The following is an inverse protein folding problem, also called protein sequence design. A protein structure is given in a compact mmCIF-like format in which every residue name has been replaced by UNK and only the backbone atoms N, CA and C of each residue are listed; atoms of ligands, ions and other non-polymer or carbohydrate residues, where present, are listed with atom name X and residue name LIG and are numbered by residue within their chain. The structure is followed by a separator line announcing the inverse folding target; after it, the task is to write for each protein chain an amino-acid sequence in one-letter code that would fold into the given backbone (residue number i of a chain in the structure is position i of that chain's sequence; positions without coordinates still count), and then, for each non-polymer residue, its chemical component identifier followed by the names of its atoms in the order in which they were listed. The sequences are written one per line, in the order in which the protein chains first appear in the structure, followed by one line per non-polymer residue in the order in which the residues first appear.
data_IF_071603094160
#
_entry.id   IF_071603094160
#
_cell.length_a   1.000
_cell.length_b   1.000
_cell.length_c   1.000
_cell.angle_alpha   90.00
_cell.angle_beta   90.00
_cell.angle_gamma   90.00
#
_symmetry.space_group_name_H-M   'P 1'
#
loop_
_entity.id
_entity.type
_entity.pdbx_description
1 polymer ?
#
# COMPACT_ATOMS: atom_id res chain seq x y z
N UNK A 1 -16.29 2.34 25.32
CA UNK A 1 -16.72 0.81 25.24
C UNK A 1 -15.30 -0.04 24.67
N UNK A 2 -14.65 -0.47 26.03
CA UNK A 2 -13.20 -1.29 25.00
C UNK A 2 -13.50 -2.04 24.22
N UNK A 3 -11.76 -1.97 23.16
CA UNK A 3 -11.95 -3.46 22.72
C UNK A 3 -12.14 -5.00 22.93
N UNK A 4 -11.94 -5.08 24.72
CA UNK A 4 -12.35 -6.18 24.90
C UNK A 4 -13.53 -6.81 24.57
N UNK A 5 -14.87 -5.89 25.03
CA UNK A 5 -16.00 -6.13 25.46
C UNK A 5 -16.69 -6.32 24.03
N UNK A 6 -15.88 -6.60 22.65
CA UNK A 6 -16.44 -6.80 21.51
C UNK A 6 -15.77 -7.92 21.28
N UNK A 7 -14.68 -8.56 21.83
CA UNK A 7 -14.03 -9.91 21.72
C UNK A 7 -14.87 -11.42 22.30
N UNK A 8 -15.27 -10.41 23.40
CA UNK A 8 -15.64 -12.06 24.47
C UNK A 8 -17.34 -12.15 23.98
N UNK A 9 -18.13 -10.98 23.06
CA UNK A 9 -19.66 -10.94 22.74
C UNK A 9 -19.82 -11.68 21.62
N UNK A 10 -18.77 -12.10 20.22
CA UNK A 10 -18.54 -12.41 19.30
C UNK A 10 -18.23 -13.94 19.43
N UNK A 11 -17.57 -14.40 20.20
CA UNK A 11 -17.50 -15.61 20.49
C UNK A 11 -18.33 -16.31 21.13
N UNK A 12 -19.23 -16.00 21.80
CA UNK A 12 -20.63 -16.63 22.65
C UNK A 12 -21.20 -16.74 21.51
N UNK A 13 -21.55 -16.26 20.20
CA UNK A 13 -22.38 -16.02 19.16
C UNK A 13 -22.17 -17.61 18.60
N UNK A 14 -20.97 -18.11 18.47
CA UNK A 14 -20.89 -19.11 17.61
C UNK A 14 -21.46 -20.62 18.23
N UNK A 15 -21.61 -20.14 19.52
CA UNK A 15 -22.51 -21.80 20.28
C UNK A 15 -23.45 -21.72 20.75
N UNK A 16 -24.85 -20.56 19.96
CA UNK A 16 -26.59 -20.26 20.22
C UNK A 16 -26.58 -20.69 18.55
N UNK A 17 -26.61 -21.51 18.36
CA UNK A 17 -27.34 -22.00 17.64
C UNK A 17 -29.05 -22.47 18.20
N UNK A 18 -30.03 -21.36 18.26
CA UNK A 18 -30.93 -21.07 18.89
C UNK A 18 -32.56 -20.41 18.38
N UNK A 19 -33.14 -20.59 17.60
CA UNK A 19 -34.11 -20.01 17.10
C UNK A 19 -34.92 -19.24 18.39
N UNK A 20 -35.38 -17.94 18.00
CA UNK A 20 -36.01 -17.34 18.36
C UNK A 20 -37.15 -16.08 17.32
N UNK A 21 -38.41 -16.50 17.45
CA UNK A 21 -39.16 -15.74 16.43
C UNK A 21 -39.48 -13.90 16.77
N UNK A 22 -39.57 -13.43 16.17
CA UNK A 22 -40.38 -12.45 16.11
C UNK A 22 -41.58 -12.35 16.63
N UNK A 23 -42.05 -11.51 17.35
CA UNK A 23 -43.33 -11.09 17.67
C UNK A 23 -43.46 -9.57 18.04
N UNK A 24 -43.99 -8.43 17.53
CA UNK A 24 -43.75 -7.63 17.38
C UNK A 24 -45.06 -6.94 18.61
N UNK A 25 -44.85 -5.91 19.46
CA UNK A 25 -46.14 -4.90 19.74
C UNK A 25 -45.52 -4.15 20.05
N UNK A 26 -46.45 -2.58 18.96
CA UNK A 26 -46.44 -1.64 19.85
C UNK A 26 -46.76 -0.96 20.84
N UNK A 27 -46.02 -0.12 21.68
CA UNK A 27 -47.00 0.85 22.38
C UNK A 27 -46.34 2.33 22.42
N UNK A 28 -47.06 3.12 21.62
CA UNK A 28 -46.30 4.73 21.16
C UNK A 28 -46.45 5.34 22.51
N UNK A 29 -46.07 6.13 23.22
CA UNK A 29 -46.38 7.00 24.50
C UNK A 29 -45.76 8.06 23.74
N UNK A 30 -46.20 9.49 23.62
CA UNK A 30 -46.31 10.72 23.24
C UNK A 30 -45.14 11.06 23.84
N UNK A 31 -43.84 11.48 23.87
CA UNK A 31 -42.92 12.18 24.79
C UNK A 31 -43.36 13.88 24.10
N UNK A 32 -43.68 14.89 25.11
CA UNK A 32 -43.62 16.33 24.48
C UNK A 32 -41.91 16.66 23.88
N UNK A 33 -42.35 17.08 22.91
CA UNK A 33 -40.79 18.02 22.46
C UNK A 33 -40.53 19.17 23.36
N UNK A 34 -39.62 19.67 24.42
CA UNK A 34 -38.71 20.20 24.72
C UNK A 34 -37.74 20.49 23.91
N UNK A 35 -37.86 21.94 22.92
CA UNK A 35 -36.65 22.58 22.19
C UNK A 35 -35.61 22.45 23.21
N UNK A 36 -34.43 22.14 22.62
CA UNK A 36 -33.07 22.36 23.60
C UNK A 36 -32.80 24.02 23.36
N UNK A 37 -32.85 24.82 24.51
CA UNK A 37 -32.52 26.19 24.46
C UNK A 37 -31.03 26.08 24.55
N UNK A 38 -30.45 26.71 23.15
CA UNK A 38 -28.85 26.69 22.91
C UNK A 38 -29.04 27.53 23.93
N UNK A 39 -28.28 27.09 25.06
CA UNK A 39 -27.55 28.11 26.41
C UNK A 39 -26.06 28.68 25.77
N UNK A 40 -26.06 29.92 25.61
CA UNK A 40 -25.23 30.70 25.09
C UNK A 40 -24.17 30.51 26.41
N UNK A 41 -22.76 30.33 25.88
CA UNK A 41 -21.54 29.94 27.28
C UNK A 41 -21.31 31.51 27.42
N UNK A 42 -21.51 32.15 28.53
CA UNK A 42 -21.04 34.09 29.09
C UNK A 42 -19.17 33.41 28.86
N UNK A 43 -18.77 34.35 28.58
CA UNK A 43 -17.55 34.51 28.57
C UNK A 43 -16.90 34.68 29.85
N UNK A 44 -16.31 33.86 30.40
CA UNK A 44 -15.63 34.12 32.28
C UNK A 44 -15.17 35.98 31.34
N UNK A 45 -15.39 36.89 33.00
CA UNK A 45 -15.27 38.20 33.57
C UNK A 45 -13.72 38.38 33.41
N UNK A 46 -12.85 37.55 33.33
CA UNK A 46 -11.45 37.72 33.23
C UNK A 46 -10.58 36.89 32.98
N UNK A 47 -10.89 36.73 31.71
CA UNK A 47 -10.38 35.89 30.59
C UNK A 47 -9.12 37.06 29.90
N UNK A 48 -7.86 36.63 30.36
CA UNK A 48 -7.03 37.50 29.65
C UNK A 48 -6.72 37.27 28.54
N UNK A 49 -6.46 38.31 27.23
CA UNK A 49 -6.36 38.49 25.43
C UNK A 49 -5.32 37.42 25.90
N UNK A 50 -5.61 36.03 25.11
CA UNK A 50 -4.96 35.23 24.39
C UNK A 50 -3.99 35.96 22.53
N UNK A 51 -3.11 35.90 23.19
CA UNK A 51 -1.86 36.41 21.80
C UNK A 51 -2.47 35.34 20.21
N UNK A 52 -2.86 36.28 19.10
CA UNK A 52 -3.42 35.43 18.36
C UNK A 52 -2.26 34.44 17.89
N UNK A 53 -0.85 35.00 17.96
CA UNK A 53 0.29 33.76 17.88
C UNK A 53 0.11 32.64 18.21
N UNK A 54 -0.24 32.62 19.37
CA UNK A 54 -0.64 31.12 20.11
C UNK A 54 -1.71 30.67 20.19
N UNK A 55 -2.79 30.86 19.53
CA UNK A 55 -4.09 30.47 19.12
C UNK A 55 -3.85 29.55 18.10
N UNK A 56 -5.01 28.35 17.85
CA UNK A 56 -5.47 27.69 16.77
C UNK A 56 -6.15 28.73 15.97
N UNK A 57 -5.69 28.76 14.59
CA UNK A 57 -6.27 29.65 13.53
C UNK A 57 -7.50 28.97 13.44
N UNK A 58 -8.90 29.62 13.70
CA UNK A 58 -9.92 29.31 13.19
C UNK A 58 -10.44 28.56 11.89
N UNK A 59 -9.64 29.05 11.16
CA UNK A 59 -9.42 28.41 9.60
C UNK A 59 -7.72 27.89 9.52
N UNK A 60 -7.83 26.57 8.82
CA UNK A 60 -6.88 26.28 8.18
C UNK A 60 -6.75 25.70 6.52
N UNK A 61 -6.13 26.21 5.64
CA UNK A 61 -5.67 26.19 4.20
C UNK A 61 -5.28 24.60 3.95
N UNK A 62 -6.05 23.38 3.51
CA UNK A 62 -4.95 22.13 3.27
C UNK A 62 -5.34 21.44 2.12
N UNK A 63 -5.05 20.57 1.62
CA UNK A 63 -4.82 19.65 0.68
C UNK A 63 -6.37 18.99 0.52
N UNK A 64 -6.88 19.29 1.85
CA UNK A 64 -8.34 18.48 1.47
C UNK A 64 -9.55 19.47 1.98
N UNK A 65 -8.80 20.89 1.71
CA UNK A 65 -9.60 22.02 1.77
C UNK A 65 -9.76 22.31 3.05
N UNK A 66 -10.26 23.30 3.16
CA UNK A 66 -10.50 24.23 4.26
C UNK A 66 -11.07 23.39 5.50
N UNK A 67 -10.40 23.66 6.61
CA UNK A 67 -10.33 22.85 7.74
C UNK A 67 -10.78 24.26 8.56
N UNK A 68 -11.98 24.21 9.58
CA UNK A 68 -12.28 25.01 10.69
C UNK A 68 -12.48 24.58 11.89
N UNK A 69 -12.22 25.91 12.63
CA UNK A 69 -12.41 25.34 14.08
C UNK A 69 -13.51 26.42 14.86
N UNK A 70 -13.47 26.26 15.94
CA UNK A 70 -14.24 27.18 17.08
C UNK A 70 -13.40 27.34 18.33
N UNK A 71 -12.12 27.97 18.79
CA UNK A 71 -11.92 27.57 20.09
C UNK A 71 -10.84 26.32 20.39
N UNK A 72 -9.93 26.16 18.91
CA UNK A 72 -9.52 24.58 18.81
C UNK A 72 -10.73 23.35 18.46
N UNK A 73 -11.62 23.39 18.96
CA UNK A 73 -12.16 22.81 18.56
C UNK A 73 -12.97 22.40 16.67
N UNK A 74 -12.07 21.32 16.03
CA UNK A 74 -12.78 21.24 14.70
C UNK A 74 -14.70 21.11 14.63
N UNK A 75 -15.22 21.75 13.95
CA UNK A 75 -16.41 21.59 13.17
C UNK A 75 -16.54 20.13 12.82
N UNK A 76 -18.02 19.83 12.48
CA UNK A 76 -18.80 18.69 12.15
C UNK A 76 -18.16 18.38 10.77
N UNK A 77 -17.91 19.21 10.01
CA UNK A 77 -17.63 19.15 8.16
C UNK A 77 -15.99 18.86 8.33
N UNK A 78 -15.20 19.47 9.20
CA UNK A 78 -13.58 19.12 9.34
C UNK A 78 -13.40 17.66 10.30
N UNK A 79 -14.15 17.21 11.06
CA UNK A 79 -14.28 16.05 11.91
C UNK A 79 -14.15 14.74 10.78
N UNK A 80 -15.18 15.21 9.92
CA UNK A 80 -15.57 14.28 8.59
C UNK A 80 -14.22 14.44 7.35
N UNK A 81 -13.92 15.39 6.96
CA UNK A 81 -12.56 15.69 6.25
C UNK A 81 -11.50 14.23 6.79
N UNK A 82 -11.82 14.95 7.73
CA UNK A 82 -9.88 14.25 8.79
C UNK A 82 -9.97 13.17 9.10
N UNK A 83 -11.37 12.42 9.32
CA UNK A 83 -11.55 11.01 9.62
C UNK A 83 -11.42 10.56 7.98
N UNK A 84 -12.07 10.94 7.15
CA UNK A 84 -12.16 10.41 6.03
C UNK A 84 -10.72 10.23 5.55
N UNK A 85 -9.96 11.30 5.63
CA UNK A 85 -8.33 11.32 5.17
C UNK A 85 -7.67 10.39 6.09
N UNK A 86 -7.68 10.37 7.25
CA UNK A 86 -7.27 9.19 8.04
C UNK A 86 -7.76 7.83 7.68
N UNK A 87 -8.70 7.09 7.26
CA UNK A 87 -9.71 6.24 7.13
C UNK A 87 -8.44 5.45 5.49
N UNK A 88 -8.71 6.81 4.25
CA UNK A 88 -7.88 7.10 3.64
C UNK A 88 -6.39 6.37 3.62
N UNK A 89 -5.46 7.18 4.21
CA UNK A 89 -4.36 7.19 4.51
C UNK A 89 -3.98 6.08 5.39
N UNK A 90 -5.40 5.20 5.86
CA UNK A 90 -4.77 3.88 6.92
C UNK A 90 -5.40 2.58 5.73
N UNK A 91 -6.44 3.07 5.03
CA UNK A 91 -6.23 2.21 3.36
C UNK A 91 -4.72 2.33 2.69
N UNK A 92 -3.87 3.08 2.65
CA UNK A 92 -2.87 3.30 1.81
C UNK A 92 -1.32 2.91 2.50
N UNK A 93 -1.69 2.99 3.63
CA UNK A 93 -0.39 2.62 4.19
C UNK A 93 -0.22 1.09 4.66
N UNK A 94 0.93 0.86 4.81
CA UNK A 94 1.72 -0.33 4.83
C UNK A 94 1.44 -1.07 5.76
N UNK A 95 1.44 -2.28 6.30
CA UNK A 95 1.91 -3.15 8.17
C UNK A 95 3.06 -2.66 8.23
N UNK A 96 2.71 -2.52 9.96
CA UNK A 96 3.74 -2.12 10.86
C UNK A 96 4.43 -2.87 10.87
N UNK A 97 6.23 -2.74 11.09
CA UNK A 97 7.31 -3.37 11.41
C UNK A 97 8.05 -3.13 12.52
N UNK A 98 6.96 -2.84 13.33
CA UNK A 98 7.25 -3.03 14.97
C UNK A 98 6.54 -4.46 15.66
N UNK A 99 6.55 -3.97 17.41
CA UNK A 99 5.16 -5.04 18.04
C UNK A 99 4.03 -5.34 17.64
N UNK A 100 3.67 -3.52 17.27
CA UNK A 100 2.59 -3.31 16.60
C UNK A 100 1.87 -4.54 15.22
N UNK A 101 2.69 -4.92 14.61
CA UNK A 101 2.72 -5.92 13.57
C UNK A 101 1.95 -7.20 13.93
N UNK A 102 2.29 -7.44 15.37
CA UNK A 102 1.63 -8.37 16.22
C UNK A 102 0.04 -8.20 16.15
N UNK A 103 0.04 -7.46 17.11
CA UNK A 103 -1.34 -6.57 17.21
C UNK A 103 -2.14 -6.53 16.16
N UNK A 104 -1.59 -5.87 14.95
CA UNK A 104 -2.51 -6.22 13.95
C UNK A 104 -2.67 -7.94 13.43
N UNK A 105 -2.07 -8.54 13.57
CA UNK A 105 -2.51 -9.95 13.13
C UNK A 105 -3.23 -10.75 14.30
N UNK A 106 -2.94 -10.13 15.66
CA UNK A 106 -3.88 -10.57 16.80
C UNK A 106 -5.08 -10.21 15.99
N UNK A 107 -5.87 -8.42 15.70
CA UNK A 107 -7.23 -8.54 15.65
C UNK A 107 -7.25 -8.95 14.29
N UNK A 108 -6.74 -9.45 13.23
CA UNK A 108 -7.38 -10.15 12.25
C UNK A 108 -8.05 -11.44 12.58
N UNK A 109 -7.08 -12.36 13.57
CA UNK A 109 -7.47 -13.47 14.31
C UNK A 109 -8.96 -13.25 14.67
N UNK A 110 -8.85 -12.30 15.89
CA UNK A 110 -9.89 -12.35 16.60
C UNK A 110 -11.32 -11.81 15.75
N UNK A 111 -11.15 -11.17 14.76
CA UNK A 111 -12.42 -10.45 13.65
C UNK A 111 -12.67 -11.79 12.99
N UNK A 112 -12.07 -12.85 11.72
CA UNK A 112 -12.21 -13.04 11.06
C UNK A 112 -12.49 -14.70 11.57
N UNK A 113 -13.82 -15.29 10.86
CA UNK A 113 -13.64 -17.05 11.16
C UNK A 113 -12.56 -17.68 11.13
N UNK A 114 -12.65 -18.69 12.00
CA UNK A 114 -11.56 -19.76 12.74
C UNK A 114 -11.23 -20.28 11.74
N UNK A 115 -11.86 -20.87 10.07
CA UNK A 115 -11.61 -21.02 9.14
C UNK A 115 -10.76 -20.59 8.36
N UNK A 116 -10.61 -18.62 8.38
CA UNK A 116 -9.78 -17.56 7.53
C UNK A 116 -8.29 -18.23 7.86
N UNK A 117 -7.78 -18.86 8.90
CA UNK A 117 -6.43 -19.12 9.16
C UNK A 117 -5.95 -20.67 9.14
N UNK A 118 -5.46 -20.91 7.89
CA UNK A 118 -4.83 -22.73 7.87
C UNK A 118 -4.43 -22.93 9.17
N UNK A 119 -4.92 -24.14 9.59
CA UNK A 119 -4.47 -24.56 10.89
C UNK A 119 -2.75 -24.61 11.54
N UNK A 120 -1.83 -25.07 10.48
CA UNK A 120 -0.52 -24.80 10.87
C UNK A 120 -0.44 -23.31 11.08
N UNK A 121 -0.55 -22.44 10.10
CA UNK A 121 -0.46 -21.20 10.31
C UNK A 121 -1.19 -20.82 11.85
N UNK A 122 -2.13 -21.19 12.64
CA UNK A 122 -3.01 -20.87 13.60
C UNK A 122 -2.14 -21.73 14.74
N UNK A 123 -1.85 -22.52 14.59
CA UNK A 123 -0.62 -23.34 15.48
C UNK A 123 0.40 -22.57 15.58
N UNK A 124 1.26 -22.22 14.54
CA UNK A 124 2.85 -20.98 15.29
C UNK A 124 2.04 -19.45 15.46
N UNK A 125 0.57 -19.12 15.25
CA UNK A 125 0.52 -17.73 15.88
C UNK A 125 -0.18 -18.50 17.49
N UNK A 126 -0.20 -19.27 17.69
CA UNK A 126 -0.92 -19.88 19.08
C UNK A 126 0.31 -20.18 20.31
N UNK A 127 1.47 -20.52 19.74
CA UNK A 127 2.66 -20.66 20.15
C UNK A 127 2.65 -19.77 20.70
N UNK A 128 2.85 -18.13 19.91
CA UNK A 128 3.01 -17.10 20.35
C UNK A 128 2.10 -16.26 21.46
N UNK A 129 1.21 -16.65 21.75
CA UNK A 129 -0.01 -16.03 22.57
C UNK A 129 -1.45 -15.08 21.49
N UNK A 130 -1.28 -15.53 20.01
CA UNK A 130 -2.41 -15.24 19.49
C UNK A 130 -3.04 -16.28 19.32
N UNK A 131 -4.29 -16.62 19.80
CA UNK A 131 -5.32 -17.10 20.03
C UNK A 131 -6.85 -17.03 19.74
N UNK A 132 -7.50 -17.18 18.81
CA UNK A 132 -8.83 -16.94 18.92
C UNK A 132 -10.17 -16.81 20.14
N UNK A 133 -10.60 -15.91 20.23
CA UNK A 133 -11.24 -15.76 21.82
C UNK A 133 -10.35 -15.29 22.42
N UNK A 134 -9.08 -15.15 22.78
CA UNK A 134 -8.35 -14.98 23.89
C UNK A 134 -7.89 -13.23 23.42
N UNK A 135 -8.03 -12.26 24.56
CA UNK A 135 -6.73 -11.38 24.43
C UNK A 135 -5.22 -11.89 24.19
N UNK A 136 -4.62 -10.94 23.49
CA UNK A 136 -3.14 -11.14 23.13
C UNK A 136 -2.39 -10.50 24.28
N UNK A 137 -1.91 -11.01 25.28
CA UNK A 137 -1.32 -10.58 26.44
C UNK A 137 0.24 -11.21 26.87
N UNK A 138 0.96 -10.69 26.28
CA UNK A 138 2.35 -11.40 25.90
C UNK A 138 3.26 -10.50 26.90
N UNK A 139 3.86 -11.36 27.92
CA UNK A 139 4.61 -10.81 29.46
C UNK A 139 5.80 -9.46 28.42
N UNK A 140 6.61 -9.16 29.80
CA UNK A 140 7.60 -8.02 28.93
C UNK A 140 9.05 -9.19 28.20
N UNK A 141 8.69 -10.57 28.12
CA UNK A 141 10.12 -11.46 27.65
C UNK A 141 9.52 -11.53 26.01
N UNK A 142 7.74 -12.07 26.31
CA UNK A 142 8.03 -12.11 24.62
C UNK A 142 7.79 -10.94 23.90
N UNK A 143 6.88 -9.56 24.52
CA UNK A 143 6.73 -8.53 23.67
C UNK A 143 8.67 -8.36 22.88
N UNK A 144 9.85 -8.40 23.86
CA UNK A 144 11.35 -8.15 23.46
C UNK A 144 11.46 -9.23 22.25
N UNK A 145 10.81 -10.51 22.16
CA UNK A 145 11.07 -11.22 21.63
C UNK A 145 10.82 -11.23 20.04
N UNK A 146 9.45 -10.73 20.39
CA UNK A 146 8.13 -9.98 19.14
C UNK A 146 8.36 -8.67 18.69
N UNK A 147 9.29 -7.75 18.68
CA UNK A 147 9.81 -6.78 18.57
C UNK A 147 11.45 -7.11 17.61
N UNK A 148 11.84 -7.97 18.12
CA UNK A 148 12.86 -8.46 17.33
C UNK A 148 12.78 -9.03 16.28
N UNK A 149 11.85 -10.13 16.55
CA UNK A 149 10.98 -10.91 15.53
C UNK A 149 10.88 -9.76 14.61
N UNK A 150 10.16 -8.78 14.25
CA UNK A 150 9.11 -8.10 13.33
C UNK A 150 10.40 -7.28 12.82
N UNK A 151 11.47 -6.87 13.97
CA UNK A 151 12.68 -6.46 13.09
C UNK A 151 13.04 -7.15 11.90
N UNK A 152 13.36 -8.36 12.34
CA UNK A 152 14.15 -9.30 11.20
C UNK A 152 13.16 -9.42 10.42
N UNK A 153 12.07 -9.93 10.61
CA UNK A 153 11.21 -10.31 9.51
C UNK A 153 11.08 -9.01 8.44
N UNK A 154 10.85 -7.76 8.85
CA UNK A 154 11.14 -6.93 7.81
C UNK A 154 11.84 -6.80 7.13
N UNK A 155 13.57 -6.68 7.68
CA UNK A 155 14.25 -7.03 7.06
C UNK A 155 14.78 -8.11 6.04
N UNK A 156 14.32 -9.56 6.57
CA UNK A 156 13.89 -10.67 5.77
C UNK A 156 12.90 -10.44 4.44
N UNK A 157 11.90 -9.65 4.46
CA UNK A 157 11.19 -9.69 3.27
C UNK A 157 11.77 -8.17 2.61
N UNK A 158 12.22 -7.55 3.02
CA UNK A 158 13.27 -6.13 2.09
C UNK A 158 14.15 -7.14 1.18
N UNK A 159 15.21 -7.89 2.05
CA UNK A 159 16.24 -8.61 1.45
C UNK A 159 15.40 -9.61 -0.17
N UNK A 160 13.92 -10.06 0.22
CA UNK A 160 13.92 -10.79 -0.66
C UNK A 160 13.12 -10.14 -1.80
N UNK A 161 12.44 -8.82 -1.90
CA UNK A 161 11.99 -7.94 -2.44
C UNK A 161 13.35 -7.11 -3.19
N UNK A 162 13.94 -6.18 -2.57
CA UNK A 162 14.53 -5.61 -3.49
C UNK A 162 16.33 -6.53 -3.90
N UNK A 163 16.68 -7.50 -3.21
CA UNK A 163 18.18 -8.28 -3.73
C UNK A 163 17.33 -9.92 -3.59
N UNK A 164 16.30 -10.17 -4.60
CA UNK A 164 16.26 -11.54 -4.71
C UNK A 164 17.76 -12.64 -4.94
N UNK A 165 17.27 -13.85 -4.48
CA UNK A 165 18.67 -14.86 -4.60
C UNK A 165 18.54 -15.47 -5.71
N UNK A 166 17.45 -15.93 -6.10
CA UNK A 166 17.37 -16.92 -7.03
C UNK A 166 16.50 -16.39 -8.74
N UNK A 167 17.05 -16.81 -9.42
CA UNK A 167 16.97 -16.83 -11.20
C UNK A 167 15.40 -16.70 -11.13
N UNK A 168 14.77 -17.81 -10.23
CA UNK A 168 13.03 -17.26 -10.52
C UNK A 168 12.87 -16.39 -10.46
N UNK A 169 12.87 -15.51 -9.91
CA UNK A 169 12.14 -13.71 -9.68
C UNK A 169 12.83 -13.31 -10.97
N UNK A 170 13.82 -13.18 -11.89
CA UNK A 170 13.64 -12.59 -13.19
C UNK A 170 13.35 -12.77 -14.36
N UNK A 171 13.04 -12.12 -15.13
CA UNK A 171 12.61 -12.95 -16.48
C UNK A 171 13.57 -13.09 -17.07
N UNK A 172 14.84 -12.80 -17.01
CA UNK A 172 15.98 -13.13 -18.10
C UNK A 172 16.84 -13.00 -16.94
N UNK A 173 17.32 -14.52 -16.37
CA UNK A 173 18.69 -14.16 -15.29
C UNK A 173 19.93 -13.95 -16.25
N UNK A 174 20.86 -13.37 -15.08
CA UNK A 174 22.08 -13.00 -15.63
C UNK A 174 22.45 -11.98 -16.88
N UNK A 175 21.10 -11.64 -17.70
CA UNK A 175 20.95 -10.59 -18.51
C UNK A 175 20.11 -9.27 -18.74
N UNK A 176 19.28 -9.37 -17.66
CA UNK A 176 18.44 -8.24 -17.10
C UNK A 176 18.18 -8.43 -15.90
N UNK A 177 17.69 -7.12 -14.91
CA UNK A 177 17.51 -7.27 -14.04
C UNK A 177 15.64 -6.85 -13.39
N UNK A 178 15.07 -6.75 -14.79
CA UNK A 178 13.91 -6.76 -14.66
C UNK A 178 13.15 -8.00 -14.31
N UNK A 179 12.19 -7.84 -13.68
CA UNK A 179 11.37 -8.90 -12.51
C UNK A 179 9.83 -9.72 -12.84
N UNK A 180 10.02 -10.30 -12.97
CA UNK A 180 8.10 -10.94 -12.87
C UNK A 180 7.88 -10.15 -11.26
N UNK A 181 6.53 -9.43 -10.82
CA UNK A 181 5.46 -9.83 -9.77
C UNK A 181 4.91 -10.96 -9.35
N UNK A 182 4.34 -11.55 -10.22
CA UNK A 182 3.87 -13.24 -10.03
C UNK A 182 4.96 -14.21 -10.46
N UNK A 183 6.05 -14.11 -9.40
CA UNK A 183 7.05 -15.41 -9.64
C UNK A 183 5.99 -17.05 -9.31
N UNK A 184 6.69 -17.74 -10.10
CA UNK A 184 5.65 -18.84 -10.48
C UNK A 184 4.37 -18.76 -11.19
N UNK A 185 4.47 -17.62 -11.77
CA UNK A 185 3.16 -17.39 -12.67
C UNK A 185 1.72 -17.66 -12.13
N UNK A 186 1.07 -17.95 -10.98
CA UNK A 186 0.24 -18.42 -10.28
C UNK A 186 -0.40 -17.14 -9.16
N UNK A 187 -1.10 -16.82 -9.46
CA UNK A 187 -1.63 -15.74 -8.34
C UNK A 187 -1.93 -15.93 -6.87
N UNK A 188 -1.91 -17.38 -6.67
CA UNK A 188 -2.05 -18.15 -5.47
C UNK A 188 -0.73 -18.47 -5.05
N UNK A 189 0.42 -18.09 -5.99
CA UNK A 189 1.81 -18.85 -5.41
C UNK A 189 2.60 -19.71 -5.24
N UNK A 190 1.40 -20.37 -5.78
CA UNK A 190 1.70 -22.06 -6.12
C UNK A 190 1.91 -23.08 -7.29
N UNK A 191 3.13 -23.53 -7.12
CA UNK A 191 3.61 -24.36 -7.64
C UNK A 191 4.00 -25.81 -7.63
N UNK A 192 4.08 -27.24 -8.09
CA UNK A 192 3.81 -28.17 -8.14
C UNK A 192 3.48 -28.67 -6.70
N UNK A 193 2.05 -28.38 -6.31
CA UNK A 193 1.31 -29.00 -5.35
C UNK A 193 1.79 -28.20 -3.78
N UNK A 194 2.72 -27.40 -3.86
CA UNK A 194 3.45 -26.31 -3.06
C UNK A 194 3.35 -24.70 -2.73
N UNK A 195 3.70 -24.65 -1.64
CA UNK A 195 3.10 -22.77 -1.76
C UNK A 195 5.00 -22.15 -1.77
N UNK A 196 4.93 -21.03 -2.66
CA UNK A 196 6.54 -20.12 -3.42
C UNK A 196 6.32 -19.31 -1.86
N UNK A 197 6.89 -19.32 -0.62
CA UNK A 197 6.40 -18.32 0.60
C UNK A 197 7.83 -17.61 -0.19
N UNK A 198 8.67 -17.35 -0.84
CA UNK A 198 9.09 -16.35 -0.59
C UNK A 198 8.81 -15.55 -2.03
N UNK A 199 8.00 -15.91 -2.86
CA UNK A 199 7.28 -15.15 -4.24
C UNK A 199 5.79 -14.09 -3.93
N UNK A 200 5.28 -15.00 -2.44
CA UNK A 200 4.23 -14.16 -1.86
C UNK A 200 4.53 -13.40 -0.99
N UNK A 201 6.05 -13.25 -0.57
CA UNK A 201 6.65 -12.34 0.39
C UNK A 201 6.65 -10.99 -0.62
N UNK A 202 7.17 -11.76 -1.33
CA UNK A 202 8.13 -10.66 -2.58
C UNK A 202 6.47 -9.89 -3.13
N UNK A 203 5.72 -10.86 -3.42
CA UNK A 203 4.51 -9.50 -3.79
C UNK A 203 3.88 -8.54 -2.63
N UNK A 204 3.25 -9.52 -1.99
CA UNK A 204 2.42 -8.84 -0.46
C UNK A 204 3.15 -7.59 0.19
N UNK A 205 4.46 -7.83 0.28
CA UNK A 205 5.37 -6.88 1.12
C UNK A 205 5.38 -5.17 -0.24
N UNK A 206 5.04 -5.49 -1.25
CA UNK A 206 5.07 -4.30 -2.41
C UNK A 206 3.96 -3.81 -2.86
N UNK A 207 2.60 -4.85 -3.27
CA UNK A 207 1.55 -4.83 -3.90
C UNK A 207 0.17 -5.90 -3.24
N UNK A 208 -0.68 -5.10 -2.87
CA UNK A 208 -1.80 -5.52 -2.67
C UNK A 208 -3.23 -5.99 -3.84
N UNK A 209 -3.87 -7.06 -3.61
CA UNK A 209 -4.59 -7.37 -4.44
C UNK A 209 -4.26 -8.44 -5.32
N UNK A 210 -5.18 -9.84 -5.53
CA UNK A 210 -4.84 -10.84 -6.92
C UNK A 210 -5.71 -11.54 -7.49
N UNK A 211 -5.25 -11.79 -8.36
CA UNK A 211 -6.31 -11.95 -9.44
C UNK A 211 -6.01 -13.04 -10.52
N UNK A 212 -7.00 -13.92 -11.04
CA UNK A 212 -6.06 -14.76 -12.39
C UNK A 212 -5.68 -14.03 -13.24
N UNK A 213 -6.63 -12.92 -13.61
CA UNK A 213 -6.23 -12.06 -14.74
C UNK A 213 -4.84 -11.73 -14.77
N UNK A 214 -4.66 -11.31 -13.40
CA UNK A 214 -3.11 -10.32 -13.37
C UNK A 214 -1.85 -11.58 -13.55
N UNK A 215 -2.13 -12.41 -12.78
CA UNK A 215 -1.06 -13.80 -13.09
C UNK A 215 -1.00 -14.11 -14.21
N UNK A 216 -1.86 -14.32 -14.93
CA UNK A 216 -2.19 -15.36 -16.53
C UNK A 216 -2.86 -14.06 -17.05
N UNK A 217 -2.54 -13.19 -18.13
CA UNK A 217 -3.27 -12.30 -18.91
C UNK A 217 -3.37 -13.50 -20.41
N UNK A 218 -4.08 -13.37 -20.86
CA UNK A 218 -4.57 -13.53 -22.37
C UNK A 218 -4.09 -12.66 -23.10
N UNK A 219 -3.06 -13.03 -24.17
CA UNK A 219 -2.70 -11.90 -25.49
C UNK A 219 -3.93 -11.23 -25.83
N UNK A 220 -3.43 -9.65 -25.74
CA UNK A 220 -4.47 -8.96 -26.22
C UNK A 220 -5.12 -8.61 -25.16
N UNK A 221 -5.25 -8.64 -23.92
CA UNK A 221 -6.70 -8.90 -22.92
C UNK A 221 -5.24 -8.53 -21.70
N UNK A 222 -6.13 -7.63 -20.36
CA UNK A 222 -5.61 -7.74 -18.56
C UNK A 222 -4.42 -7.19 -18.49
N UNK A 223 -3.67 -6.91 -17.74
CA UNK A 223 -2.21 -6.90 -17.97
C UNK A 223 -1.40 -7.25 -17.50
N UNK A 224 0.18 -6.69 -17.75
CA UNK A 224 1.08 -7.47 -17.30
C UNK A 224 2.25 -6.56 -17.07
N UNK A 225 2.95 -7.15 -16.37
CA UNK A 225 3.66 -6.07 -14.81
C UNK A 225 5.39 -6.47 -15.09
N UNK A 226 5.96 -6.05 -15.19
CA UNK A 226 7.84 -6.18 -14.82
C UNK A 226 8.14 -5.08 -13.61
N UNK A 227 9.40 -5.57 -12.65
CA UNK A 227 9.73 -4.67 -11.83
C UNK A 227 11.38 -4.46 -12.35
N UNK A 228 11.44 -3.35 -11.79
CA UNK A 228 12.98 -2.92 -11.62
C UNK A 228 12.96 -2.67 -10.26
N UNK A 229 14.35 -3.44 -9.13
CA UNK A 229 14.28 -2.95 -7.95
C UNK A 229 16.05 -1.91 -7.85
N UNK A 230 16.62 -2.31 -9.17
CA UNK A 230 18.47 -1.82 -8.95
C UNK A 230 18.29 -1.28 -10.54
N UNK A 231 19.37 -0.57 -10.42
CA UNK A 231 20.14 -0.22 -11.68
C UNK A 231 20.90 -1.60 -12.82
N UNK A 232 21.26 -1.17 -13.71
CA UNK A 232 21.73 -2.17 -14.76
C UNK A 232 22.52 -2.86 -14.23
N UNK A 233 23.74 -2.22 -13.11
CA UNK A 233 25.14 -2.76 -12.58
C UNK A 233 24.68 -2.99 -11.31
N UNK A 234 22.99 -3.44 -10.87
CA UNK A 234 22.78 -3.76 -9.66
C UNK A 234 22.64 -3.32 -7.87
N UNK A 235 23.07 -1.91 -8.58
CA UNK A 235 22.33 -1.23 -7.33
C UNK A 235 21.24 -0.59 -7.09
N UNK A 236 20.90 -0.40 -5.93
CA UNK A 236 19.41 0.43 -5.78
C UNK A 236 19.52 1.76 -6.05
N UNK A 237 18.64 2.61 -6.75
CA UNK A 237 18.48 3.51 -6.88
C UNK A 237 18.64 4.74 -6.05
N UNK A 238 19.39 5.36 -6.15
CA UNK A 238 19.13 6.55 -5.45
C UNK A 238 19.26 7.78 -6.10
N UNK A 239 17.74 8.56 -5.60
CA UNK A 239 16.85 9.67 -6.05
C UNK A 239 17.98 10.82 -6.31
N UNK A 240 18.80 10.89 -5.42
CA UNK A 240 19.97 12.12 -6.01
C UNK A 240 20.59 11.95 -7.35
N UNK A 241 20.39 10.76 -8.06
CA UNK A 241 21.13 10.87 -9.58
C UNK A 241 20.27 10.75 -10.39
N UNK A 242 20.61 11.02 -11.87
CA UNK A 242 20.19 10.47 -12.78
C UNK A 242 20.11 9.38 -13.69
N UNK A 243 18.86 9.09 -14.26
CA UNK A 243 18.90 7.59 -14.80
C UNK A 243 18.23 7.59 -16.29
N UNK A 244 18.44 6.76 -16.82
CA UNK A 244 17.91 6.23 -18.26
C UNK A 244 17.06 5.12 -18.52
N UNK A 245 16.33 4.44 -19.06
CA UNK A 245 15.11 3.65 -19.55
C UNK A 245 14.96 3.96 -21.26
N UNK A 246 15.75 3.20 -21.76
CA UNK A 246 15.65 2.98 -23.12
C UNK A 246 14.22 1.77 -23.31
N UNK A 247 13.14 1.86 -24.26
CA UNK A 247 12.29 1.34 -24.30
C UNK A 247 11.95 0.85 -25.68
N UNK A 248 12.96 0.01 -25.93
CA UNK A 248 12.94 -0.30 -28.24
C UNK A 248 11.15 -0.23 -28.29
N UNK A 249 11.19 0.10 -30.05
CA UNK A 249 10.42 0.43 -30.79
C UNK A 249 9.59 -0.52 -30.79
N UNK A 250 8.42 -0.93 -31.17
CA UNK A 250 6.97 -1.40 -30.80
C UNK A 250 6.68 -2.24 -29.58
N UNK A 251 6.22 -1.32 -28.32
CA UNK A 251 6.21 -1.41 -27.59
C UNK A 251 4.90 -2.22 -26.99
N UNK A 252 4.72 -3.66 -27.06
CA UNK A 252 3.80 -4.88 -26.84
C UNK A 252 2.50 -4.27 -26.06
N UNK A 253 2.17 -3.41 -26.05
CA UNK A 253 0.72 -2.99 -25.37
C UNK A 253 -0.39 -2.63 -26.74
N UNK A 254 -1.14 -3.14 -26.91
CA UNK A 254 -2.31 -2.74 -27.29
C UNK A 254 -3.38 -1.76 -27.19
N UNK A 255 -3.31 -1.17 -25.62
CA UNK A 255 -4.09 0.10 -25.20
C UNK A 255 -3.32 0.99 -24.85
N UNK A 256 -2.15 0.64 -23.80
CA UNK A 256 -1.32 1.75 -23.50
C UNK A 256 -0.36 0.83 -22.58
N UNK A 257 0.84 1.73 -22.27
CA UNK A 257 1.66 1.18 -20.83
C UNK A 257 2.15 2.64 -20.41
N UNK A 258 2.49 2.47 -18.95
CA UNK A 258 2.85 3.05 -18.09
C UNK A 258 4.25 2.82 -17.27
N UNK A 259 4.82 3.48 -17.13
CA UNK A 259 5.96 3.24 -15.67
C UNK A 259 6.23 4.50 -14.52
N UNK A 260 5.87 4.03 -13.45
CA UNK A 260 5.69 4.66 -12.00
C UNK A 260 6.71 4.19 -10.58
N UNK A 261 6.88 5.48 -10.59
CA UNK A 261 7.94 5.14 -9.42
C UNK A 261 7.18 5.04 -8.15
N UNK A 262 8.21 4.51 -7.45
CA UNK A 262 7.27 3.98 -5.70
C UNK A 262 8.44 4.27 -5.15
N UNK A 263 8.14 4.44 -3.31
CA UNK A 263 9.24 4.67 -2.60
C UNK A 263 9.86 3.48 -1.74
N UNK A 264 10.36 3.00 -1.58
CA UNK A 264 11.26 2.10 -0.82
C UNK A 264 11.15 1.87 0.14
N UNK A 265 10.17 2.76 1.23
CA UNK A 265 10.09 2.34 2.81
C UNK A 265 8.53 1.99 2.62
N UNK A 266 7.62 3.20 2.32
CA UNK A 266 6.05 3.77 1.82
C UNK A 266 5.79 2.31 0.83
N UNK A 267 5.95 1.44 0.08
CA UNK A 267 5.95 0.85 -1.22
C UNK A 267 4.33 1.34 -1.87
N UNK A 268 4.16 3.03 -1.66
CA UNK A 268 3.26 3.82 -2.02
C UNK A 268 3.84 4.56 -3.23
N UNK A 269 3.35 5.11 -4.31
CA UNK A 269 3.54 5.87 -5.06
C UNK A 269 4.65 7.01 -4.91
N UNK A 270 5.91 7.15 -5.43
CA UNK A 270 6.74 8.10 -4.57
C UNK A 270 6.02 9.71 -5.03
N UNK A 271 6.30 10.02 -3.40
CA UNK A 271 6.01 11.51 -3.81
C UNK A 271 7.02 12.29 -4.38
N UNK A 272 6.38 13.23 -5.12
CA UNK A 272 7.01 14.16 -5.82
C UNK A 272 6.41 15.60 -6.21
N UNK A 273 6.95 16.76 -6.88
CA UNK A 273 6.37 18.05 -7.52
C UNK A 273 5.26 17.67 -8.73
N UNK A 274 5.56 16.04 -9.11
CA UNK A 274 4.73 15.67 -10.32
C UNK A 274 4.02 14.80 -9.70
N UNK A 275 2.61 15.11 -10.45
CA UNK A 275 1.47 14.81 -9.86
C UNK A 275 1.44 13.13 -9.81
N UNK A 276 2.00 12.24 -11.06
CA UNK A 276 1.92 11.15 -10.98
C UNK A 276 2.83 10.31 -11.14
N UNK A 277 4.44 11.20 -10.54
CA UNK A 277 5.37 10.57 -10.29
C UNK A 277 5.82 8.86 -11.19
N UNK A 278 5.18 9.25 -12.63
CA UNK A 278 5.47 8.42 -13.65
C UNK A 278 5.14 9.09 -14.86
N UNK A 279 4.93 8.38 -15.83
CA UNK A 279 4.49 8.58 -17.33
C UNK A 279 3.54 7.62 -17.88
N UNK A 280 2.93 8.00 -18.84
CA UNK A 280 1.32 7.22 -19.06
C UNK A 280 1.76 7.57 -20.81
N UNK A 281 1.92 6.28 -21.75
CA UNK A 281 1.24 6.69 -23.30
C UNK A 281 -0.05 7.00 -23.39
N UNK A 282 -0.69 7.03 -22.77
CA UNK A 282 -2.25 6.98 -22.51
C UNK A 282 -2.53 8.49 -23.29
N UNK A 283 -1.67 8.96 -22.16
CA UNK A 283 -1.81 10.44 -22.00
C UNK A 283 -1.52 11.13 -23.85
N UNK A 284 -1.11 10.70 -24.65
CA UNK A 284 -0.43 11.30 -25.88
C UNK A 284 0.83 12.34 -25.97
N UNK A 285 1.46 12.39 -24.47
CA UNK A 285 2.17 13.61 -24.63
C UNK A 285 3.76 13.00 -24.66
N UNK A 286 4.19 11.96 -24.60
CA UNK A 286 5.40 11.34 -24.85
C UNK A 286 6.10 11.11 -25.95
N UNK A 287 7.18 11.70 -25.62
CA UNK A 287 8.30 11.67 -26.62
C UNK A 287 9.12 10.56 -27.58
N UNK A 288 8.77 10.60 -28.81
CA UNK A 288 9.64 9.55 -29.51
C UNK A 288 10.63 9.31 -30.71
N UNK A 289 11.36 8.72 -30.22
CA UNK A 289 12.63 8.89 -31.04
C UNK A 289 12.45 7.94 -32.42
N UNK A 290 13.03 9.09 -33.46
CA UNK A 290 12.65 8.50 -34.97
C UNK A 290 12.36 7.09 -35.52
N UNK A 291 13.02 6.45 -34.47
CA UNK A 291 13.19 4.59 -35.02
C UNK A 291 11.83 4.67 -34.37
N UNK A 292 10.57 5.03 -33.09
CA UNK A 292 9.48 4.86 -32.19
C UNK A 292 9.92 4.03 -30.67
N UNK A 293 11.61 3.76 -30.96
CA UNK A 293 11.85 3.85 -29.52
C UNK A 293 11.45 5.30 -28.28
N UNK A 294 11.12 5.30 -27.16
CA UNK A 294 11.35 6.19 -26.13
C UNK A 294 12.15 5.96 -25.18
N UNK A 295 13.16 7.05 -24.97
CA UNK A 295 13.76 7.03 -23.52
C UNK A 295 12.95 8.19 -22.46
N UNK A 296 13.52 7.53 -21.50
CA UNK A 296 12.93 8.24 -20.08
C UNK A 296 13.77 8.31 -19.19
N UNK A 297 13.80 9.48 -18.39
CA UNK A 297 14.77 9.96 -17.56
C UNK A 297 14.52 9.95 -15.94
N UNK A 298 14.97 9.45 -15.17
CA UNK A 298 14.66 9.70 -13.49
C UNK A 298 15.87 10.72 -13.49
N UNK A 299 15.17 11.83 -12.26
CA UNK A 299 16.64 12.83 -12.12
C UNK A 299 15.69 13.81 -11.11
N UNK A 300 16.28 14.54 -10.23
CA UNK A 300 15.83 15.39 -9.20
C UNK A 300 15.60 16.55 -9.95
N UNK A 301 15.83 16.92 -11.13
CA UNK A 301 15.25 17.83 -12.04
C UNK A 301 15.36 17.75 -13.12
N UNK A 302 14.33 18.25 -13.67
CA UNK A 302 13.99 18.01 -15.77
C UNK A 302 15.88 18.12 -16.25
N UNK A 303 16.38 17.52 -16.64
CA UNK A 303 17.39 17.09 -17.79
C UNK A 303 17.18 18.18 -19.09
N UNK A 304 17.93 19.01 -19.49
CA UNK A 304 17.69 19.77 -20.70
C UNK A 304 17.58 18.83 -21.86
N UNK A 305 16.56 19.32 -22.68
CA UNK A 305 15.85 18.55 -23.82
C UNK A 305 15.77 17.19 -23.68
N UNK A 306 15.08 16.96 -22.29
CA UNK A 306 14.50 15.62 -22.27
C UNK A 306 12.89 15.72 -21.61
N UNK A 307 11.99 15.51 -22.94
CA UNK A 307 10.23 15.88 -22.05
C UNK A 307 10.03 14.14 -21.58
N UNK A 308 10.44 13.36 -22.19
CA UNK A 308 10.29 11.85 -20.93
C UNK A 308 11.02 12.02 -19.71
N UNK A 309 10.53 12.55 -18.89
CA UNK A 309 11.01 12.93 -17.31
C UNK A 309 10.14 12.28 -16.28
N UNK A 310 10.93 11.66 -15.26
CA UNK A 310 9.73 11.30 -14.25
C UNK A 310 10.55 11.59 -13.13
N UNK A 311 10.13 12.97 -12.26
CA UNK A 311 10.93 13.29 -10.94
C UNK A 311 11.29 12.40 -10.01
N UNK A 312 12.30 12.32 -9.19
CA UNK A 312 13.04 11.62 -7.90
C UNK A 312 13.37 12.32 -7.13
N UNK A 313 13.62 11.93 -5.79
CA UNK A 313 13.71 12.57 -4.83
C UNK A 313 15.21 12.33 -4.09
N UNK A 314 15.88 13.47 -3.45
CA UNK A 314 17.65 13.23 -3.10
C UNK A 314 17.17 12.57 -1.87
N UNK A 315 18.17 11.96 -1.20
CA UNK A 315 17.90 10.94 -0.02
C UNK A 315 16.98 9.75 0.39
N UNK A 316 16.20 9.39 -0.72
CA UNK A 316 15.38 8.36 -1.31
C UNK A 316 15.50 7.48 -2.54
N UNK A 317 15.45 6.38 -1.64
CA UNK A 317 15.26 5.07 -2.49
C UNK A 317 13.97 4.92 -3.80
N UNK A 318 14.23 4.39 -4.69
CA UNK A 318 12.95 4.06 -5.39
C UNK A 318 12.97 2.60 -6.16
N UNK A 319 11.61 2.08 -6.25
CA UNK A 319 11.65 1.03 -7.62
C UNK A 319 10.78 1.47 -8.25
N UNK A 320 10.32 0.91 -9.25
CA UNK A 320 9.47 1.16 -10.78
C UNK A 320 8.99 -0.08 -11.24
N UNK A 321 7.51 0.07 -11.84
CA UNK A 321 7.38 -0.69 -12.18
C UNK A 321 6.72 -0.59 -13.64
N UNK A 322 7.10 -0.99 -14.80
CA UNK A 322 6.85 -1.03 -15.81
C UNK A 322 5.08 -1.78 -16.48
N UNK A 323 3.72 -0.93 -16.66
CA UNK A 323 3.09 -1.86 -17.08
C UNK A 323 2.75 -1.85 -18.55
N UNK A 324 1.95 -2.63 -18.94
CA UNK A 324 1.47 -3.32 -20.57
C UNK A 324 -0.34 -3.36 -20.13
N UNK A 325 -1.13 -2.76 -20.94
CA UNK A 325 -2.34 -2.71 -20.76
C UNK A 325 -2.59 -3.26 -22.66
N UNK A 326 -3.37 -4.46 -21.76
CA UNK A 326 -3.57 -5.76 -23.18
C UNK A 326 -2.49 -5.94 -24.13
N UNK A 327 -1.21 -6.41 -23.22
CA UNK A 327 0.12 -6.64 -23.61
C UNK A 327 -0.19 -7.89 -25.19
N UNK A 328 0.98 -7.27 -26.00
CA UNK A 328 0.81 -8.45 -27.36
C UNK A 328 1.87 -9.00 -26.78
N UNK A 329 1.82 -10.46 -28.29
CA UNK A 329 3.07 -11.84 -28.01
C UNK A 329 4.39 -11.45 -27.64
N UNK A 330 4.75 -10.53 -28.00
CA UNK A 330 6.02 -10.14 -28.31
C UNK A 330 6.45 -10.09 -26.81
N UNK A 331 5.44 -9.63 -25.85
CA UNK A 331 6.07 -9.93 -24.37
C UNK A 331 6.04 -11.50 -23.97
N UNK A 332 5.31 -12.40 -24.66
CA UNK A 332 5.02 -13.83 -23.97
C UNK A 332 5.86 -14.61 -24.11
N UNK A 333 6.55 -14.17 -25.31
CA UNK A 333 7.39 -14.96 -26.17
C UNK A 333 8.99 -14.38 -26.20
N UNK A 334 8.99 -13.52 -25.29
CA UNK A 334 10.20 -12.73 -24.66
C UNK A 334 10.84 -12.17 -26.23
N UNK A 335 10.55 -12.16 -26.97
CA UNK A 335 11.13 -11.48 -28.17
C UNK A 335 11.34 -9.88 -28.24
N UNK A 336 10.33 -9.12 -27.34
CA UNK A 336 10.49 -8.17 -27.05
C UNK A 336 10.68 -7.52 -25.65
N UNK A 337 11.58 -6.87 -24.63
CA UNK A 337 11.92 -6.22 -23.69
C UNK A 337 12.39 -5.08 -23.38
N UNK A 338 12.13 -4.50 -22.16
CA UNK A 338 12.84 -2.83 -21.96
C UNK A 338 14.08 -3.00 -21.51
N UNK A 339 15.05 -2.22 -22.33
CA UNK A 339 16.23 -1.73 -21.65
C UNK A 339 16.51 -1.89 -20.07
N UNK A 340 17.74 -2.26 -19.81
CA UNK A 340 17.75 -2.02 -18.29
C UNK A 340 17.82 -0.43 -17.82
N UNK A 341 17.80 -0.61 -16.57
CA UNK A 341 17.71 1.31 -16.41
C UNK A 341 19.07 1.33 -16.14
N UNK A 342 19.60 2.82 -17.11
CA UNK A 342 21.25 2.99 -16.80
C UNK A 342 21.50 4.16 -16.10
N UNK A 343 22.16 3.83 -15.05
CA UNK A 343 22.87 5.33 -14.42
C UNK A 343 23.48 5.92 -14.81
N UNK A 344 23.51 7.44 -15.20
CA UNK A 344 23.94 8.24 -16.20
C UNK A 344 25.33 8.57 -14.89
N UNK A 345 26.26 9.24 -15.97
CA UNK A 345 27.81 9.42 -14.67
C UNK A 345 27.45 11.31 -15.08
#
# INVERSE_FOLDING_TARGET
MGNQDRVTRRCALLGATGLLAASGLETSVPLPLASPALAQVAKPKMATEIPPDITTPDRVASRLGTLNFFDGVPDKATCEKVYDNLDFMRGVEVHASTFKFFEEINQVVQEEPISAVDPEIAGQLAAIGIIKCKPFAPDERMKRILTEAAAVGNATARAIVFRARSDDFYFYPGKSNWRPIFVGGSYLFMQNGAALLDARINFFYQATGVSPAMAAAPVGSGSQYAAAMVDARGNPFDGGKTYQLHLPPNIPAKQFWSLILYDTQTRSVLQTDQRDAGLSSETGAVATNADGSVDIYFAPTRPRGKENWIQTVPGKSWFVYFRLYSPLEPWFDKSWRPGDIEGLA
#
